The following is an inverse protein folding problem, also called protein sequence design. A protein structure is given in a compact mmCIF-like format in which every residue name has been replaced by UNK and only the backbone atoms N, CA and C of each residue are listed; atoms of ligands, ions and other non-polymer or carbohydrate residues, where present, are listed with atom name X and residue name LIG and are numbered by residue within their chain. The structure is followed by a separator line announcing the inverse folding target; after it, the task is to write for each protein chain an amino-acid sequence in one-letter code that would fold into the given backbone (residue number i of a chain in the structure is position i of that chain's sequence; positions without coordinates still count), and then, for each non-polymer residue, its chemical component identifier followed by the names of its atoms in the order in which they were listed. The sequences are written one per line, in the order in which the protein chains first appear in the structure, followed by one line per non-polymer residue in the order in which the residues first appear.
data_IF_605182430174
#
_entry.id   IF_605182430174
#
_cell.length_a   1.000
_cell.length_b   1.000
_cell.length_c   1.000
_cell.angle_alpha   90.00
_cell.angle_beta   90.00
_cell.angle_gamma   90.00
#
_symmetry.space_group_name_H-M   'P 1'
#
loop_
_entity.id
_entity.type
_entity.pdbx_description
1 polymer ?
#
# COMPACT_ATOMS: atom_id res chain seq x y z
N UNK A 1 22.25 -12.45 8.83
CA UNK A 1 21.26 -13.40 8.06
C UNK A 1 19.79 -13.18 8.84
N UNK A 2 20.40 -13.22 9.91
CA UNK A 2 18.39 -13.28 10.53
C UNK A 2 17.60 -12.24 11.07
N UNK A 3 18.18 -11.18 10.72
CA UNK A 3 17.66 -9.72 10.71
C UNK A 3 16.49 -9.89 8.75
N UNK A 4 17.59 -10.12 7.90
CA UNK A 4 16.85 -10.46 6.75
C UNK A 4 15.98 -11.29 6.35
N UNK A 5 15.76 -12.25 7.18
CA UNK A 5 14.44 -13.47 7.05
C UNK A 5 13.62 -12.79 7.51
N UNK A 6 13.94 -12.54 9.00
CA UNK A 6 12.21 -11.30 9.35
C UNK A 6 11.77 -10.31 8.54
N UNK A 7 13.09 -9.24 8.30
CA UNK A 7 12.32 -8.36 7.23
C UNK A 7 11.60 -8.71 6.02
N UNK A 8 12.19 -10.31 5.25
CA UNK A 8 11.71 -10.67 3.44
C UNK A 8 10.15 -11.35 4.64
N UNK A 9 9.91 -11.73 5.67
CA UNK A 9 9.01 -12.58 6.03
C UNK A 9 7.18 -11.18 6.60
N UNK A 10 7.99 -10.17 7.06
CA UNK A 10 7.11 -9.13 7.37
C UNK A 10 7.39 -8.14 6.22
N UNK A 11 7.87 -7.83 4.85
CA UNK A 11 7.44 -7.26 3.72
C UNK A 11 6.90 -8.25 2.92
N UNK A 12 6.81 -9.49 3.18
CA UNK A 12 6.31 -10.18 2.50
C UNK A 12 5.22 -10.36 2.04
N UNK A 13 4.60 -10.35 3.72
CA UNK A 13 2.95 -10.24 3.53
C UNK A 13 2.06 -8.89 3.31
N UNK A 14 2.72 -7.78 2.80
CA UNK A 14 2.46 -6.62 2.28
C UNK A 14 2.16 -6.92 1.15
N UNK A 15 3.58 -7.65 0.17
CA UNK A 15 3.88 -7.73 -1.25
C UNK A 15 2.68 -8.81 -1.70
N UNK A 16 2.62 -9.48 -0.69
CA UNK A 16 1.35 -10.89 -0.91
C UNK A 16 0.34 -10.20 -1.21
N UNK A 17 -0.26 -8.99 -0.40
CA UNK A 17 -1.49 -8.44 -0.41
C UNK A 17 -1.89 -7.67 -2.24
N UNK A 18 -0.47 -7.37 -2.26
CA UNK A 18 -0.44 -6.34 -3.59
C UNK A 18 -0.88 -7.03 -4.69
N UNK A 19 -0.08 -8.46 -4.59
CA UNK A 19 -0.15 -9.43 -5.60
C UNK A 19 -1.27 -10.08 -5.86
N UNK A 20 -1.91 -10.16 -4.53
CA UNK A 20 -3.14 -10.87 -4.55
C UNK A 20 -4.37 -10.05 -5.58
N UNK A 21 -3.57 -8.33 -5.24
CA UNK A 21 -4.86 -7.27 -6.16
C UNK A 21 -4.61 -7.61 -7.52
N UNK A 22 -3.30 -7.60 -7.76
CA UNK A 22 -2.44 -8.09 -9.54
C UNK A 22 -3.26 -8.99 -9.95
N UNK A 23 -3.19 -10.22 -9.00
CA UNK A 23 -3.63 -11.29 -9.75
C UNK A 23 -5.18 -11.64 -9.90
N UNK A 24 -5.95 -10.60 -9.53
CA UNK A 24 -7.40 -10.63 -9.45
C UNK A 24 -7.65 -9.41 -10.87
N UNK A 25 -6.70 -8.78 -11.07
CA UNK A 25 -6.69 -7.31 -11.95
C UNK A 25 -6.33 -8.60 -13.80
N UNK A 26 -5.47 -9.08 -13.50
CA UNK A 26 -4.90 -10.15 -14.26
C UNK A 26 -5.84 -10.82 -14.84
N UNK A 27 -6.52 -11.74 -13.83
CA UNK A 27 -7.67 -12.58 -14.24
C UNK A 27 -8.84 -11.89 -14.86
N UNK A 28 -9.56 -10.45 -14.48
CA UNK A 28 -9.89 -9.66 -15.45
C UNK A 28 -9.59 -9.01 -16.81
N UNK A 29 -8.16 -9.51 -17.05
CA UNK A 29 -7.64 -8.79 -18.21
C UNK A 29 -6.93 -7.54 -18.49
N UNK A 30 -6.28 -7.04 -17.08
CA UNK A 30 -5.97 -6.22 -17.16
C UNK A 30 -4.50 -6.17 -16.39
N UNK A 31 -3.13 -5.84 -16.90
CA UNK A 31 -1.87 -6.01 -16.64
C UNK A 31 -1.73 -4.32 -15.83
N UNK A 32 -1.52 -4.69 -14.44
CA UNK A 32 -1.30 -3.35 -14.12
C UNK A 32 0.39 -3.55 -13.21
N UNK A 33 1.12 -2.89 -14.32
CA UNK A 33 2.52 -2.45 -13.67
C UNK A 33 2.72 -0.80 -13.01
N UNK A 34 1.47 -0.72 -12.59
CA UNK A 34 1.54 0.65 -11.67
C UNK A 34 1.42 0.21 -9.95
N UNK A 35 1.22 -0.93 -9.29
CA UNK A 35 0.61 -1.19 -7.93
C UNK A 35 2.05 -0.53 -7.34
N UNK A 36 3.45 -0.37 -7.41
CA UNK A 36 4.34 0.13 -6.82
C UNK A 36 4.10 1.52 -6.36
N UNK A 37 3.88 2.21 -7.28
CA UNK A 37 3.32 3.89 -7.46
C UNK A 37 1.88 4.00 -6.74
N UNK A 38 0.76 3.08 -6.74
CA UNK A 38 -0.18 2.81 -6.32
C UNK A 38 0.34 2.37 -4.31
N UNK A 39 1.41 1.57 -4.33
CA UNK A 39 1.70 1.18 -2.78
C UNK A 39 2.06 2.47 -2.24
N UNK A 40 2.89 3.13 -3.00
CA UNK A 40 3.69 4.07 -2.14
C UNK A 40 2.95 5.60 -2.04
N UNK A 41 2.38 5.58 -2.75
CA UNK A 41 0.89 6.70 -2.51
C UNK A 41 -0.01 6.65 -1.71
N UNK A 42 -0.64 5.08 -1.46
CA UNK A 42 -1.20 4.28 0.06
C UNK A 42 -0.48 4.76 1.16
N UNK A 43 0.56 3.98 1.36
CA UNK A 43 2.25 4.58 2.36
C UNK A 43 1.73 5.45 2.65
N UNK A 44 2.41 6.97 1.84
CA UNK A 44 2.81 8.11 2.16
C UNK A 44 1.39 8.75 2.33
N UNK A 45 0.07 8.68 2.18
CA UNK A 45 -1.13 9.36 2.45
C UNK A 45 -1.63 8.13 4.32
N UNK A 46 -1.37 7.00 4.21
CA UNK A 46 -1.52 6.68 5.47
C UNK A 46 -0.70 7.18 6.74
N UNK A 47 0.48 7.44 6.37
CA UNK A 47 1.37 7.74 7.15
C UNK A 47 1.37 9.03 7.58
N UNK A 48 0.81 9.81 6.52
CA UNK A 48 0.38 11.28 7.29
C UNK A 48 -0.46 11.42 7.74
N UNK A 49 -2.03 10.76 7.63
CA UNK A 49 -2.95 10.61 8.59
C UNK A 49 -3.00 9.78 9.41
N UNK A 50 -1.92 9.03 9.96
CA UNK A 50 -1.90 8.10 11.24
C UNK A 50 -1.34 10.07 11.84
N UNK A 51 -0.30 10.41 11.60
CA UNK A 51 0.56 11.72 11.72
C UNK A 51 -0.35 12.45 12.34
N UNK A 52 -1.55 12.84 11.28
CA UNK A 52 -2.13 14.07 12.21
C UNK A 52 -3.45 13.65 12.98
N UNK A 53 -3.69 12.66 12.89
CA UNK A 53 -4.88 12.09 13.32
C UNK A 53 -5.18 11.51 14.48
N UNK A 54 -3.85 10.33 14.82
CA UNK A 54 -3.44 9.90 15.93
C UNK A 54 -4.17 8.05 15.41
N UNK A 55 -5.07 7.93 14.52
CA UNK A 55 -5.78 6.67 14.49
C UNK A 55 -5.06 5.89 13.13
N UNK A 56 -5.20 4.54 13.44
CA UNK A 56 -4.94 4.34 12.70
C UNK A 56 -5.78 3.17 11.70
N UNK A 57 -6.64 2.87 12.36
CA UNK A 57 -7.93 2.81 11.16
C UNK A 57 -8.48 3.68 10.14
N UNK A 58 -8.33 5.34 10.57
CA UNK A 58 -8.62 5.73 9.68
C UNK A 58 -8.02 6.36 8.58
N UNK A 59 -6.03 6.34 9.21
CA UNK A 59 -5.08 5.94 8.01
C UNK A 59 -5.31 5.15 7.06
N UNK A 60 -5.74 3.65 7.71
CA UNK A 60 -5.98 2.77 6.26
C UNK A 60 -6.89 2.90 5.57
N UNK A 61 -8.13 3.71 6.01
CA UNK A 61 -9.14 3.79 5.17
C UNK A 61 -8.82 5.02 4.13
N UNK A 62 -8.08 6.15 4.33
CA UNK A 62 -7.56 6.96 3.56
C UNK A 62 -6.74 6.13 2.26
N UNK A 63 -5.69 5.23 2.83
CA UNK A 63 -4.60 4.55 2.33
C UNK A 63 -5.33 3.60 1.59
N UNK A 64 -6.23 3.44 1.40
CA UNK A 64 -7.06 2.64 1.05
C UNK A 64 -7.91 2.65 -0.54
N UNK A 65 -8.25 4.30 -0.03
CA UNK A 65 -8.92 5.13 -1.05
C UNK A 65 -8.16 5.99 -1.91
N UNK A 66 -6.90 6.43 -1.93
CA UNK A 66 -5.87 6.83 -2.25
C UNK A 66 -5.23 5.82 -3.64
N UNK A 67 -5.43 4.19 -2.80
CA UNK A 67 -4.53 3.37 -3.93
C UNK A 67 -6.01 3.04 -5.00
N UNK A 68 -7.53 2.53 -4.41
CA UNK A 68 -8.18 2.85 -5.28
C UNK A 68 -8.36 3.84 -6.52
N UNK A 69 -7.99 5.04 -5.65
CA UNK A 69 -8.08 6.21 -7.01
C UNK A 69 -6.89 6.17 -7.79
N UNK A 70 -6.06 5.68 -7.62
CA UNK A 70 -5.06 5.69 -8.87
C UNK A 70 -5.36 4.05 -9.22
N UNK A 71 -5.90 3.57 -9.34
CA UNK A 71 -6.46 2.00 -10.04
C UNK A 71 -7.34 3.02 -10.94
N UNK A 72 -8.07 3.46 -10.24
CA UNK A 72 -9.38 3.98 -11.37
C UNK A 72 -8.71 5.20 -12.61
N UNK A 73 -7.63 5.47 -11.94
CA UNK A 73 -7.33 6.36 -13.33
C UNK A 73 -6.62 5.08 -14.27
N UNK A 74 -5.45 4.59 -13.32
CA UNK A 74 -5.22 3.29 -14.17
C UNK A 74 -6.30 2.86 -15.37
N UNK A 75 -6.97 2.45 -14.98
CA UNK A 75 -8.85 1.79 -15.63
C UNK A 75 -9.47 2.54 -16.69
N UNK A 76 -9.39 3.79 -15.76
CA UNK A 76 -9.67 4.63 -17.36
C UNK A 76 -8.98 4.68 -18.68
N UNK A 77 -7.25 5.17 -18.06
CA UNK A 77 -6.78 5.21 -19.65
C UNK A 77 -6.63 3.73 -20.15
N UNK A 78 -7.00 2.66 -19.64
CA UNK A 78 -6.44 1.00 -20.16
C UNK A 78 -7.78 0.75 -20.49
N UNK A 79 -9.17 0.43 -19.88
CA UNK A 79 -10.36 0.15 -20.07
C UNK A 79 -11.06 1.43 -20.67
N UNK A 80 -11.62 2.11 -20.59
CA UNK A 80 -12.23 3.00 -21.31
C UNK A 80 -11.76 3.97 -22.06
N UNK A 81 -10.33 4.21 -22.67
CA UNK A 81 -9.64 5.00 -23.31
C UNK A 81 -8.88 4.36 -24.44
N UNK A 82 -8.36 2.87 -23.59
CA UNK A 82 -7.91 2.13 -24.58
C UNK A 82 -6.54 2.35 -24.92
N UNK A 83 -6.16 3.19 -23.70
CA UNK A 83 -4.30 3.17 -23.89
C UNK A 83 -3.80 1.60 -23.41
N UNK A 84 -2.68 1.81 -24.02
CA UNK A 84 -1.48 0.54 -23.83
C UNK A 84 -1.00 1.02 -22.14
N UNK A 85 -1.70 -1.09 -21.88
CA UNK A 85 -1.36 -1.20 -20.51
C UNK A 85 -0.67 -1.15 -19.68
N UNK A 86 0.98 -1.47 -20.36
CA UNK A 86 2.49 -1.57 -20.10
C UNK A 86 2.61 -0.03 -19.54
N UNK A 87 2.81 0.73 -20.60
CA UNK A 87 2.70 2.39 -20.64
C UNK A 87 1.51 3.27 -19.66
N UNK A 88 0.87 2.71 -19.42
CA UNK A 88 -0.21 3.31 -18.00
C UNK A 88 0.71 3.04 -16.55
N UNK A 89 0.43 1.63 -16.84
CA UNK A 89 1.38 1.31 -15.61
C UNK A 89 2.54 1.26 -14.91
N UNK A 90 3.41 1.71 -16.25
CA UNK A 90 4.78 2.05 -15.63
C UNK A 90 4.77 3.50 -15.57
N UNK A 91 4.05 4.19 -16.15
CA UNK A 91 3.82 5.86 -16.09
C UNK A 91 3.02 6.10 -14.84
N UNK A 92 2.21 5.34 -14.22
CA UNK A 92 2.00 5.28 -12.66
C UNK A 92 2.91 4.84 -11.38
N UNK A 93 3.94 3.96 -11.96
CA UNK A 93 5.04 3.70 -11.19
C UNK A 93 6.03 4.98 -10.48
N UNK A 94 5.72 5.52 -11.81
CA UNK A 94 6.99 6.69 -12.01
C UNK A 94 6.46 7.98 -11.56
N UNK A 95 4.93 8.43 -11.81
CA UNK A 95 4.51 9.21 -10.59
C UNK A 95 3.73 8.98 -9.80
N UNK A 96 3.37 7.85 -9.15
CA UNK A 96 3.41 7.52 -7.74
C UNK A 96 4.34 7.37 -6.93
N UNK A 97 5.21 6.86 -7.07
CA UNK A 97 6.85 6.57 -6.29
C UNK A 97 7.68 8.46 -6.38
N UNK A 98 7.06 9.38 -7.31
CA UNK A 98 8.32 10.76 -7.63
C UNK A 98 7.00 11.54 -6.69
N UNK A 99 5.67 11.46 -6.91
CA UNK A 99 4.55 11.94 -5.78
C UNK A 99 4.67 11.83 -4.31
N UNK A 100 4.75 10.21 -4.15
CA UNK A 100 5.40 10.27 -2.61
C UNK A 100 6.36 10.22 -1.72
N UNK A 101 7.32 10.60 -2.91
CA UNK A 101 8.64 11.34 -1.78
C UNK A 101 8.42 13.00 -1.94
N UNK A 102 7.63 13.79 -2.95
CA UNK A 102 7.50 14.81 -3.01
C UNK A 102 6.18 14.95 -1.62
N UNK A 103 5.39 14.68 -1.32
CA UNK A 103 4.47 14.77 -0.41
C UNK A 103 4.91 14.25 0.92
N UNK A 104 5.63 13.47 1.09
CA UNK A 104 6.32 12.87 2.15
C UNK A 104 7.30 13.49 3.13
N UNK A 105 7.85 14.21 2.08
CA UNK A 105 8.95 15.21 2.32
C UNK A 105 9.13 15.57 3.60
N UNK A 106 8.25 16.13 4.18
CA UNK A 106 8.60 16.79 5.16
C UNK A 106 7.78 15.98 6.89
N UNK A 107 7.32 14.99 6.40
CA UNK A 107 7.20 13.71 7.50
C UNK A 107 8.44 12.49 7.69
N UNK A 108 9.79 12.74 7.05
CA UNK A 108 11.06 12.28 7.49
C UNK A 108 11.20 12.52 8.36
N UNK A 109 11.62 11.23 9.10
CA UNK A 109 11.98 11.32 10.40
C UNK A 109 11.24 11.31 11.73
N UNK A 110 10.11 11.91 11.11
CA UNK A 110 9.28 12.27 12.38
C UNK A 110 8.62 10.63 12.90
N UNK A 111 8.24 10.49 14.07
CA UNK A 111 7.57 9.04 14.44
C UNK A 111 6.60 8.62 13.84
N UNK A 112 6.34 7.71 13.69
CA UNK A 112 4.93 6.76 13.57
C UNK A 112 3.62 7.48 14.68
N UNK A 113 2.79 8.38 14.15
CA UNK A 113 1.53 8.79 14.88
C UNK A 113 0.71 7.77 14.97
N UNK A 114 0.11 7.03 14.69
CA UNK A 114 -0.82 6.24 15.03
C UNK A 114 0.01 4.62 14.89
N UNK A 115 -0.19 3.60 15.69
CA UNK A 115 -0.01 2.58 15.23
C UNK A 115 -1.04 1.33 15.82
N UNK A 116 -1.42 0.30 15.01
CA UNK A 116 -2.05 -1.16 14.93
C UNK A 116 -1.93 -1.00 16.15
N UNK A 117 -3.03 -1.25 17.49
CA UNK A 117 -2.79 -2.26 18.62
C UNK A 117 -3.08 -3.30 18.37
N UNK A 118 -1.70 -3.96 18.82
CA UNK A 118 -2.25 -5.50 18.72
C UNK A 118 -3.70 -5.86 19.59
N UNK A 119 -4.12 -6.71 19.32
CA UNK A 119 -5.90 -7.10 19.63
C UNK A 119 -5.52 -7.75 20.78
N UNK A 120 -5.63 -7.83 22.04
CA UNK A 120 -5.97 -8.56 22.98
C UNK A 120 -6.52 -9.55 22.99
N UNK A 121 -6.64 -10.58 22.69
CA UNK A 121 -7.31 -11.95 22.82
C UNK A 121 -7.60 -12.46 24.19
N UNK A 122 -7.39 -12.51 25.39
CA UNK A 122 -7.08 -12.75 26.22
C UNK A 122 -6.20 -14.02 26.52
N UNK A 123 -6.57 -15.28 27.55
CA UNK A 123 -5.71 -16.23 27.08
C UNK A 123 -5.17 -16.76 25.98
N UNK A 124 -5.74 -16.56 24.87
CA UNK A 124 -5.49 -16.98 23.97
C UNK A 124 -3.69 -16.33 23.33
N UNK A 125 -4.08 -15.06 24.16
CA UNK A 125 -2.33 -14.08 23.88
C UNK A 125 -0.87 -14.49 24.73
N UNK A 126 -1.15 -15.90 25.70
CA UNK A 126 -0.20 -16.22 26.14
C UNK A 126 0.44 -17.86 25.71
N UNK A 127 -0.48 -17.86 24.19
CA UNK A 127 -0.03 -18.60 23.47
C UNK A 127 0.48 -18.56 22.26
N UNK A 128 2.39 -19.39 22.54
CA UNK A 128 3.27 -19.30 21.55
C UNK A 128 2.58 -19.57 20.41
N UNK A 129 2.75 -18.74 19.05
CA UNK A 129 2.20 -18.38 17.78
C UNK A 129 0.76 -18.38 17.82
N UNK A 130 0.09 -18.36 18.25
CA UNK A 130 -1.46 -18.29 18.21
C UNK A 130 -1.76 -16.60 18.13
N UNK A 131 -0.88 -16.15 19.19
CA UNK A 131 -1.01 -14.03 19.52
C UNK A 131 -1.47 -14.13 20.85
#
# INVERSE_FOLDING_TARGET
MIGLLTAAVSFGALLYLAALGELISEKAGILNLGVEGMMAMGAVTGFMVALETENPWLALVVAMLVGAFFALIHGLFTVVLGAEQVVSGLSLTILGLGMAAFVGKDAVGRPPGAVLAPVDWGALSDIPWVG
#
